data_IF_944718353205
#
_entry.id   IF_944718353205
#
_cell.length_a   1.000
_cell.length_b   1.000
_cell.length_c   1.000
_cell.angle_alpha   90.00
_cell.angle_beta   90.00
_cell.angle_gamma   90.00
#
_symmetry.space_group_name_H-M   'P 1'
#
loop_
_entity.id
_entity.type
_entity.pdbx_description
1 polymer ?
#
# COMPACT_ATOMS: atom_id res chain seq x y z
N UNK A 1 -3.02 26.74 2.64
CA UNK A 1 -3.56 26.85 1.37
C UNK A 1 -3.87 25.57 0.93
N UNK A 2 -5.23 25.19 1.73
CA UNK A 2 -5.95 23.81 0.83
C UNK A 2 -6.69 23.82 -0.22
N UNK A 3 -7.02 24.82 -0.65
CA UNK A 3 -7.69 25.45 -1.98
C UNK A 3 -7.65 24.57 -3.22
N UNK A 4 -6.66 24.11 -3.30
CA UNK A 4 -6.27 23.28 -4.61
C UNK A 4 -6.10 22.18 -4.37
N UNK A 5 -6.60 21.76 -3.57
CA UNK A 5 -6.79 20.08 -3.67
C UNK A 5 -8.47 19.73 -3.52
N UNK A 6 -9.04 20.75 -2.79
CA UNK A 6 -10.41 20.49 -2.57
C UNK A 6 -10.91 20.77 -3.65
N UNK A 7 -10.59 21.84 -4.70
CA UNK A 7 -10.88 22.33 -6.14
C UNK A 7 -10.82 21.24 -7.05
N UNK A 8 -9.67 20.67 -6.88
CA UNK A 8 -9.73 19.47 -7.69
C UNK A 8 -10.31 18.30 -7.29
N UNK A 9 -10.56 18.10 -6.31
CA UNK A 9 -11.78 16.58 -6.27
C UNK A 9 -12.62 16.82 -6.35
N UNK A 10 -13.27 18.48 -6.12
CA UNK A 10 -14.89 18.68 -6.89
C UNK A 10 -14.56 18.76 -8.08
N UNK A 11 -13.95 19.19 -8.74
CA UNK A 11 -13.66 19.11 -10.66
C UNK A 11 -13.81 17.35 -10.97
N UNK A 12 -13.21 16.39 -10.10
CA UNK A 12 -13.08 14.81 -10.51
C UNK A 12 -14.40 14.35 -10.41
N UNK A 13 -15.09 15.02 -9.21
CA UNK A 13 -16.36 14.62 -8.61
C UNK A 13 -17.37 14.84 -9.71
N UNK A 14 -17.28 16.16 -10.50
CA UNK A 14 -18.28 16.68 -11.42
C UNK A 14 -17.57 16.02 -13.18
N UNK A 15 -16.80 15.85 -13.18
CA UNK A 15 -16.71 14.77 -14.68
C UNK A 15 -17.16 13.31 -14.32
N UNK A 16 -17.23 13.17 -13.13
CA UNK A 16 -18.06 11.94 -13.39
C UNK A 16 -19.52 12.00 -13.26
N UNK A 17 -20.16 13.35 -12.82
CA UNK A 17 -21.43 13.06 -12.82
C UNK A 17 -21.95 13.25 -11.92
N UNK A 18 -21.76 13.88 -10.96
CA UNK A 18 -22.01 13.91 -8.95
C UNK A 18 -22.50 15.16 -9.30
N UNK A 19 -23.90 15.19 -8.71
CA UNK A 19 -24.73 16.94 -8.76
C UNK A 19 -23.60 18.07 -7.86
N UNK A 20 -23.91 19.35 -7.98
CA UNK A 20 -23.62 20.24 -7.29
C UNK A 20 -23.74 20.25 -5.63
N UNK A 21 -24.88 19.73 -5.41
CA UNK A 21 -25.16 19.96 -4.01
C UNK A 21 -24.50 18.40 -3.28
N UNK A 22 -24.82 17.36 -4.04
CA UNK A 22 -24.08 15.92 -3.76
C UNK A 22 -22.37 16.29 -3.82
N UNK A 23 -21.22 17.29 -4.85
CA UNK A 23 -20.42 17.29 -4.36
C UNK A 23 -19.84 18.18 -2.99
N UNK A 24 -20.72 19.26 -2.64
CA UNK A 24 -20.98 19.69 -1.81
C UNK A 24 -21.24 19.61 -0.66
N UNK A 25 -21.66 18.68 -0.56
CA UNK A 25 -22.07 17.46 0.45
C UNK A 25 -20.88 16.34 1.09
N UNK A 26 -20.62 15.91 -0.47
CA UNK A 26 -19.28 14.90 -0.20
C UNK A 26 -18.08 15.89 0.73
N UNK A 27 -17.93 16.84 0.16
CA UNK A 27 -16.57 17.88 0.44
C UNK A 27 -16.72 18.41 2.00
N UNK A 28 -17.76 18.76 2.51
CA UNK A 28 -17.92 18.79 4.11
C UNK A 28 -18.35 18.31 4.85
N UNK A 29 -18.87 16.93 4.59
CA UNK A 29 -18.74 15.22 5.78
C UNK A 29 -17.62 14.56 5.59
N UNK A 30 -17.05 14.64 4.08
CA UNK A 30 -15.71 13.78 4.19
C UNK A 30 -14.69 14.30 3.91
N UNK A 31 -13.45 13.06 4.61
CA UNK A 31 -12.12 14.03 4.31
C UNK A 31 -12.01 13.89 2.79
N UNK A 32 -10.70 14.47 2.49
CA UNK A 32 -10.12 14.97 1.44
C UNK A 32 -9.47 13.58 0.91
N UNK A 33 -8.55 13.15 1.85
CA UNK A 33 -7.76 11.90 1.50
C UNK A 33 -8.76 10.85 1.35
N UNK A 34 -10.05 10.43 2.01
CA UNK A 34 -10.92 9.80 1.63
C UNK A 34 -11.97 9.64 0.69
N UNK A 35 -12.10 10.93 -0.16
CA UNK A 35 -12.80 10.98 -1.47
C UNK A 35 -11.05 10.64 -2.58
N UNK A 36 -10.29 11.42 -2.51
CA UNK A 36 -9.19 10.60 -3.28
C UNK A 36 -9.16 9.21 -3.50
N UNK A 37 -9.17 8.87 -2.16
CA UNK A 37 -8.41 6.92 -2.46
C UNK A 37 -9.99 6.34 -3.17
N UNK A 38 -11.25 7.14 -2.75
CA UNK A 38 -12.32 6.19 -3.37
C UNK A 38 -12.44 6.41 -5.01
N UNK A 39 -12.04 7.63 -5.51
CA UNK A 39 -11.74 8.02 -6.84
C UNK A 39 -10.79 7.01 -7.74
N UNK A 40 -9.56 7.07 -6.39
CA UNK A 40 -8.22 5.47 -7.43
C UNK A 40 -9.18 4.57 -6.87
N UNK A 41 -10.10 4.06 -6.75
CA UNK A 41 -10.24 2.51 -7.16
C UNK A 41 -11.22 2.37 -7.69
N UNK A 42 -12.24 3.53 -7.82
CA UNK A 42 -13.23 3.59 -8.80
C UNK A 42 -12.69 2.80 -10.51
N UNK A 43 -11.83 3.29 -11.44
CA UNK A 43 -11.46 2.01 -12.25
C UNK A 43 -11.12 0.58 -11.95
N UNK A 44 -11.04 0.05 -11.06
CA UNK A 44 -10.78 -1.05 -10.59
C UNK A 44 -12.01 -1.45 -10.53
N UNK A 45 -13.05 -0.69 -9.75
CA UNK A 45 -14.68 -1.66 -9.44
C UNK A 45 -15.79 -1.80 -10.78
N UNK A 46 -14.98 -1.43 -11.72
CA UNK A 46 -15.89 -0.93 -13.43
C UNK A 46 -17.44 -0.81 -13.02
N UNK A 47 -17.69 -0.03 -12.32
CA UNK A 47 -19.18 0.65 -11.98
C UNK A 47 -20.03 0.78 -13.21
N UNK A 48 -21.24 0.66 -13.57
CA UNK A 48 -21.79 1.04 -14.94
C UNK A 48 -22.54 2.04 -14.65
N UNK A 49 -22.63 2.72 -13.24
CA UNK A 49 -23.36 4.48 -13.06
C UNK A 49 -22.18 4.58 -11.72
N UNK A 50 -21.16 5.80 -12.34
CA UNK A 50 -19.76 5.70 -11.75
C UNK A 50 -20.35 7.03 -10.83
N UNK A 51 -21.01 7.81 -10.85
CA UNK A 51 -21.58 8.66 -10.26
C UNK A 51 -22.71 8.12 -8.73
N UNK A 52 -23.34 7.59 -9.23
CA UNK A 52 -23.95 6.91 -8.16
C UNK A 52 -22.97 5.93 -6.90
N UNK A 53 -21.78 5.19 -7.78
CA UNK A 53 -20.97 4.13 -7.16
C UNK A 53 -20.39 5.19 -6.31
N UNK A 54 -19.79 6.29 -6.62
CA UNK A 54 -18.48 7.28 -6.34
C UNK A 54 -18.96 7.92 -4.76
N UNK A 55 -20.85 8.03 -4.94
CA UNK A 55 -21.29 8.60 -3.93
C UNK A 55 -21.50 7.57 -2.43
N UNK A 56 -22.21 6.50 -2.93
CA UNK A 56 -21.61 5.13 -2.34
C UNK A 56 -20.57 4.84 -1.13
N UNK A 57 -20.00 4.67 -2.43
CA UNK A 57 -18.00 4.26 -1.40
C UNK A 57 -17.93 5.04 -0.89
N UNK A 58 -18.03 6.66 -0.89
CA UNK A 58 -17.39 7.72 0.05
C UNK A 58 -18.51 7.42 1.20
N UNK A 59 -19.75 7.37 1.08
CA UNK A 59 -20.78 7.09 2.47
C UNK A 59 -20.50 5.89 2.99
N UNK A 60 -19.85 4.68 2.08
CA UNK A 60 -19.82 3.42 3.43
C UNK A 60 -18.10 3.38 3.66
N UNK A 61 -17.54 4.13 3.22
CA UNK A 61 -16.14 3.86 2.89
C UNK A 61 -15.55 2.98 2.20
N UNK A 62 -15.91 2.12 1.70
CA UNK A 62 -15.38 1.08 0.74
C UNK A 62 -13.50 0.52 0.59
N UNK A 63 -13.85 -0.44 1.18
CA UNK A 63 -12.29 -1.08 1.27
C UNK A 63 -11.31 -1.07 0.12
N UNK A 64 -10.18 -0.91 -0.43
CA UNK A 64 -9.30 -1.51 -1.39
C UNK A 64 -10.45 -2.24 -2.22
N UNK A 65 -10.16 -2.42 -3.62
CA UNK A 65 -10.68 -3.31 -4.40
C UNK A 65 -9.59 -4.47 -5.08
N UNK A 66 -9.37 -5.25 -4.92
CA UNK A 66 -8.62 -6.84 -5.32
C UNK A 66 -7.40 -6.12 -6.03
N UNK A 67 -8.10 -5.68 -7.63
CA UNK A 67 -7.47 -5.61 -8.66
C UNK A 67 -6.53 -4.53 -8.27
N UNK A 68 -6.94 -3.36 -7.43
CA UNK A 68 -5.94 -2.14 -6.57
C UNK A 68 -4.34 -2.83 -6.34
N UNK A 69 -4.75 -3.89 -5.69
CA UNK A 69 -3.17 -4.89 -4.86
C UNK A 69 -2.47 -5.37 -5.89
N UNK A 70 -3.10 -5.31 -7.12
CA UNK A 70 -2.58 -6.67 -8.57
C UNK A 70 -1.40 -5.79 -9.29
N UNK A 71 -2.38 -4.33 -9.45
CA UNK A 71 -1.69 -2.87 -10.50
C UNK A 71 -0.20 -2.18 -9.47
N UNK A 72 -0.91 -2.23 -8.36
CA UNK A 72 0.54 -2.10 -7.32
C UNK A 72 1.72 -2.37 -7.58
N UNK A 73 1.57 -4.25 -7.35
CA UNK A 73 2.76 -4.59 -7.27
C UNK A 73 3.02 -4.49 -8.30
N UNK A 74 2.05 -4.57 -9.75
CA UNK A 74 3.31 -4.75 -11.46
C UNK A 74 4.11 -3.61 -11.79
N UNK A 75 3.47 -2.67 -10.81
CA UNK A 75 4.01 -1.15 -11.17
C UNK A 75 5.78 -0.84 -10.34
N UNK A 76 5.44 -1.76 -9.22
CA UNK A 76 6.53 -1.63 -8.43
C UNK A 76 7.89 -2.73 -9.27
N UNK A 77 7.09 -3.82 -9.57
CA UNK A 77 8.19 -4.52 -10.40
C UNK A 77 8.58 -3.70 -11.47
N UNK A 78 7.82 -3.49 -12.04
CA UNK A 78 8.00 -2.45 -13.24
C UNK A 78 9.23 -1.61 -13.29
N UNK A 79 9.10 -1.00 -12.17
CA UNK A 79 10.29 0.37 -11.72
C UNK A 79 11.33 -0.55 -11.25
N UNK A 80 11.45 -1.85 -10.78
CA UNK A 80 12.29 -2.26 -10.34
C UNK A 80 13.66 -3.24 -11.64
N UNK A 81 12.32 -3.40 -12.47
CA UNK A 81 13.17 -3.73 -13.92
C UNK A 81 13.43 -2.62 -14.67
N UNK A 82 12.96 -1.66 -14.20
CA UNK A 82 13.85 -0.58 -15.21
C UNK A 82 14.96 0.19 -14.56
N UNK A 83 15.02 -0.15 -13.27
CA UNK A 83 16.00 0.32 -12.56
C UNK A 83 17.56 -0.84 -13.23
N UNK A 84 17.19 -1.75 -12.82
CA UNK A 84 18.31 -3.31 -13.65
C UNK A 84 18.02 -3.00 -15.03
N UNK A 85 18.18 -2.26 -15.77
CA UNK A 85 18.21 -2.00 -17.36
C UNK A 85 19.40 -0.64 -17.24
N UNK A 86 18.87 0.53 -16.32
CA UNK A 86 19.77 1.36 -16.41
C UNK A 86 21.22 1.26 -15.34
N UNK A 87 20.97 0.17 -14.34
CA UNK A 87 22.33 -0.50 -13.56
C UNK A 87 23.07 -1.10 -15.06
N UNK A 88 23.01 -1.22 -16.22
CA UNK A 88 23.51 -2.07 -16.98
C UNK A 88 24.62 -0.91 -18.17
N UNK A 89 23.73 -0.03 -18.08
CA UNK A 89 24.17 1.59 -19.33
C UNK A 89 25.51 2.22 -18.65
N UNK A 90 26.01 2.06 -17.07
CA UNK A 90 26.40 2.04 -16.32
C UNK A 90 28.22 1.84 -16.87
N UNK A 91 28.01 0.44 -16.87
CA UNK A 91 28.87 -0.49 -16.42
C UNK A 91 30.51 -0.31 -17.79
N UNK A 92 29.65 -0.06 -18.98
CA UNK A 92 30.55 0.10 -20.36
C UNK A 92 31.23 1.37 -20.56
N UNK A 93 31.44 1.92 -19.25
CA UNK A 93 32.72 3.45 -19.52
C UNK A 93 33.66 3.85 -18.39
N UNK A 94 33.96 2.47 -17.77
CA UNK A 94 35.20 2.21 -16.89
C UNK A 94 36.18 0.88 -17.91
N UNK A 95 36.82 1.35 -18.41
CA UNK A 95 38.31 2.15 -18.77
C UNK A 95 39.09 1.21 -17.93
N UNK A 96 40.24 0.63 -18.30
CA UNK A 96 41.58 0.45 -17.77
C UNK A 96 42.06 0.80 -16.67
N UNK A 97 42.21 -0.20 -15.81
CA UNK A 97 43.78 0.01 -14.72
C UNK A 97 43.62 -1.32 -14.08
N UNK A 98 44.68 -2.05 -14.63
CA UNK A 98 45.71 -2.79 -14.09
C UNK A 98 45.17 -4.07 -12.65
N UNK A 99 45.51 -4.98 -13.22
CA UNK A 99 45.75 -6.25 -12.14
C UNK A 99 46.48 -6.15 -10.95
N UNK A 100 46.94 -6.81 -9.92
CA UNK A 100 47.67 -7.50 -9.45
C UNK A 100 48.20 -7.06 -7.67
N UNK A 101 47.73 -8.15 -7.09
CA UNK A 101 48.30 -8.00 -5.61
C UNK A 101 47.67 -9.38 -4.65
N UNK A 102 48.41 -10.43 -4.98
CA UNK A 102 48.40 -11.53 -4.20
C UNK A 102 48.53 -11.33 -2.75
N UNK A 103 47.62 -11.27 -1.62
CA UNK A 103 48.07 -12.10 -0.46
C UNK A 103 46.74 -12.54 0.77
N UNK A 104 46.73 -13.83 0.50
CA UNK A 104 45.92 -14.88 1.63
C UNK A 104 47.39 -15.02 2.45
N UNK A 105 47.34 -15.71 3.85
CA UNK A 105 46.28 -16.37 4.54
C UNK A 105 46.33 -15.45 6.06
N UNK A 106 45.11 -15.83 7.24
CA UNK A 106 44.94 -16.69 7.31
C UNK A 106 43.56 -16.38 8.36
N UNK A 107 42.92 -17.78 8.63
CA UNK A 107 41.81 -17.63 9.70
C UNK A 107 41.95 -17.92 11.19
N UNK A 108 41.84 -18.45 11.92
CA UNK A 108 40.13 -18.28 12.25
C UNK A 108 39.29 -17.37 13.33
N UNK A 109 38.68 -17.72 13.99
CA UNK A 109 37.28 -18.70 14.14
C UNK A 109 36.44 -17.71 14.64
N UNK A 110 35.11 -18.23 14.61
CA UNK A 110 33.69 -17.59 15.10
C UNK A 110 33.22 -18.51 16.34
N UNK A 111 33.11 -17.21 17.47
CA UNK A 111 32.77 -17.97 18.82
C UNK A 111 31.29 -17.72 19.08
N UNK A 112 30.71 -19.25 19.11
CA UNK A 112 29.56 -19.77 18.86
C UNK A 112 28.59 -19.30 20.71
N UNK A 113 28.54 -18.42 21.18
CA UNK A 113 28.38 -18.46 22.74
C UNK A 113 27.42 -17.25 23.12
N UNK A 114 26.38 -17.22 22.53
CA UNK A 114 25.03 -16.43 22.93
C UNK A 114 24.02 -17.27 22.56
N UNK A 115 23.60 -18.16 22.17
CA UNK A 115 21.90 -18.85 22.48
C UNK A 115 21.25 -17.91 23.93
N UNK A 116 20.81 -17.16 23.93
CA UNK A 116 19.97 -16.15 25.30
C UNK A 116 18.86 -16.86 24.86
N UNK A 117 18.00 -17.81 25.14
CA UNK A 117 17.14 -18.49 25.21
C UNK A 117 16.13 -16.95 26.41
N UNK A 118 15.73 -16.42 25.99
CA UNK A 118 14.25 -15.54 26.46
C UNK A 118 13.20 -15.80 25.75
N UNK A 119 12.37 -17.72 26.26
CA UNK A 119 11.10 -17.56 26.01
C UNK A 119 10.29 -17.41 27.07
N UNK A 120 10.34 -16.70 28.20
CA UNK A 120 9.28 -17.08 29.72
C UNK A 120 8.24 -16.81 29.20
N UNK A 121 7.13 -16.93 29.48
CA UNK A 121 5.91 -17.25 29.28
C UNK A 121 4.99 -15.82 28.79
N UNK A 122 3.79 -16.65 28.48
CA UNK A 122 2.68 -16.41 28.92
C UNK A 122 1.70 -17.50 28.79
N UNK A 123 1.52 -18.17 30.11
CA UNK A 123 0.71 -18.97 30.16
C UNK A 123 -0.70 -17.98 30.19
N UNK A 124 -1.58 -18.02 28.90
CA UNK A 124 -3.06 -17.13 28.92
C UNK A 124 -4.14 -18.43 28.59
N UNK A 125 -4.25 -19.73 29.30
CA UNK A 125 -5.24 -20.22 28.93
C UNK A 125 -6.90 -19.44 29.54
N UNK A 126 -6.78 -19.24 28.45
CA UNK A 126 -7.96 -18.07 28.12
C UNK A 126 -9.25 -18.95 28.63
N UNK A 127 -10.03 -19.09 29.95
CA UNK A 127 -11.25 -19.71 30.63
C UNK A 127 -12.48 -19.48 28.80
N UNK A 128 -12.95 -20.76 28.43
CA UNK A 128 -14.05 -20.79 27.95
C UNK A 128 -15.41 -20.10 28.44
N UNK A 129 -16.27 -19.76 28.88
CA UNK A 129 -17.22 -19.46 29.12
C UNK A 129 -17.96 -20.56 28.95
N UNK A 130 -18.55 -22.11 30.14
CA UNK A 130 -19.65 -22.44 29.80
C UNK A 130 -20.88 -22.01 29.38
N UNK A 131 -21.35 -21.61 28.31
CA UNK A 131 -22.74 -21.46 28.06
C UNK A 131 -23.87 -22.68 27.83
N UNK A 132 -23.63 -22.99 29.70
CA UNK A 132 -25.00 -23.96 29.55
C UNK A 132 -26.41 -23.24 29.46
N UNK A 133 -26.66 -22.67 28.38
CA UNK A 133 -28.53 -22.07 27.92
C UNK A 133 -29.63 -23.36 28.60
N UNK A 134 -29.50 -22.99 29.61
CA UNK A 134 -31.14 -23.22 30.25
C UNK A 134 -32.07 -23.10 28.92
N UNK A 135 -32.78 -23.89 28.19
CA UNK A 135 -34.02 -23.95 27.79
C UNK A 135 -34.91 -24.79 28.40
N UNK A 136 -35.83 -23.71 29.04
CA UNK A 136 -37.68 -24.75 29.49
C UNK A 136 -37.06 -25.55 30.46
#
# INVERSE_FOLDING_TARGET
MSLDRKTKLAVELYKLGVSKDGVIELLAHFSEDEIERQLIYLPYRRAKRKEAFIVDAIKKSYSPPKEYYYAQTKADLAAAFDAVDQGSQRALRQGDSESQGHGTPDSPDPDPANLGLAAREPDDHADLPNFDGTIR
#
